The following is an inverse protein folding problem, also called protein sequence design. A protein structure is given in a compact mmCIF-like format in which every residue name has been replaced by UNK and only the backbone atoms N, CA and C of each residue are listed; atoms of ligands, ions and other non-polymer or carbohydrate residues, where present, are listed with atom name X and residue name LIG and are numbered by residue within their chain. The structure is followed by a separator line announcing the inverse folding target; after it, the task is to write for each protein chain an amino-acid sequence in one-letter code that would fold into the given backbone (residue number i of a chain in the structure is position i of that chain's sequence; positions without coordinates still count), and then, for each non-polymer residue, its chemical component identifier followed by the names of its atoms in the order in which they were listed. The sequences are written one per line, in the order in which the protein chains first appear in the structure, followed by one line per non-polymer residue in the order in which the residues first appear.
data_IF_320362663014
#
_entry.id   IF_320362663014
#
_cell.length_a   1.000
_cell.length_b   1.000
_cell.length_c   1.000
_cell.angle_alpha   90.00
_cell.angle_beta   90.00
_cell.angle_gamma   90.00
#
_symmetry.space_group_name_H-M   'P 1'
#
loop_
_entity.id
_entity.type
_entity.pdbx_description
1 polymer ?
#
# COMPACT_ATOMS: atom_id res chain seq x y z
N UNK A 1 4.63 -8.74 -27.30
CA UNK A 1 5.65 -7.80 -26.48
C UNK A 1 5.31 -6.61 -26.96
N UNK A 2 4.20 -6.10 -28.31
CA UNK A 2 4.42 -4.54 -28.30
C UNK A 2 3.21 -3.65 -27.40
N UNK A 3 2.32 -4.83 -27.10
CA UNK A 3 1.01 -4.31 -26.31
C UNK A 3 1.00 -4.26 -24.77
N UNK A 4 2.05 -4.69 -24.18
CA UNK A 4 2.25 -5.07 -22.78
C UNK A 4 3.32 -3.57 -22.88
N UNK A 5 4.38 -3.18 -23.55
CA UNK A 5 4.96 -1.98 -23.59
C UNK A 5 4.30 -0.95 -23.89
N UNK A 6 3.03 -0.95 -24.45
CA UNK A 6 2.08 0.36 -24.82
C UNK A 6 1.48 0.62 -23.36
N UNK A 7 0.80 -0.93 -23.20
CA UNK A 7 0.29 -0.87 -21.50
C UNK A 7 1.43 0.14 -20.16
N UNK A 8 2.45 -0.41 -20.62
CA UNK A 8 3.41 0.11 -19.30
C UNK A 8 3.58 1.76 -19.43
N UNK A 9 3.48 1.92 -21.23
CA UNK A 9 3.50 3.15 -21.55
C UNK A 9 2.55 4.34 -20.74
N UNK A 10 1.38 3.24 -20.90
CA UNK A 10 -0.48 4.12 -20.63
C UNK A 10 0.01 4.45 -19.04
N UNK A 11 0.82 3.43 -18.25
CA UNK A 11 0.44 3.25 -16.90
C UNK A 11 1.51 4.66 -16.83
N UNK A 12 2.67 4.49 -16.67
CA UNK A 12 3.47 5.52 -16.22
C UNK A 12 4.09 6.93 -17.22
N UNK A 13 3.27 6.77 -18.56
CA UNK A 13 3.26 8.09 -18.98
C UNK A 13 1.85 8.71 -19.10
N UNK A 14 1.86 9.70 -18.60
CA UNK A 14 1.67 11.18 -18.97
C UNK A 14 -0.19 10.58 -18.25
N UNK A 15 -0.40 10.92 -17.41
CA UNK A 15 -0.86 11.91 -16.57
C UNK A 15 -0.20 13.14 -16.62
N UNK A 16 0.02 13.67 -18.02
CA UNK A 16 0.42 15.06 -17.97
C UNK A 16 -0.06 15.83 -17.00
N UNK A 17 0.29 15.85 -15.63
CA UNK A 17 0.15 16.93 -15.13
C UNK A 17 -0.27 18.55 -15.65
N UNK A 18 -1.52 18.31 -15.39
CA UNK A 18 -1.81 19.57 -16.16
C UNK A 18 -1.73 20.79 -15.31
N UNK A 19 -1.46 22.30 -15.51
CA UNK A 19 -1.27 23.33 -14.75
C UNK A 19 -1.95 23.77 -13.76
N UNK A 20 -3.02 22.73 -13.94
CA UNK A 20 -4.00 22.96 -12.49
C UNK A 20 -3.63 22.06 -11.61
N UNK A 21 -3.57 20.56 -11.99
CA UNK A 21 -2.72 19.84 -10.90
C UNK A 21 -1.74 20.35 -10.40
N UNK A 22 -0.94 20.47 -10.87
CA UNK A 22 0.09 21.31 -10.86
C UNK A 22 0.22 22.59 -9.81
N UNK A 23 -0.44 23.58 -9.88
CA UNK A 23 -0.55 24.08 -9.31
C UNK A 23 -1.37 24.23 -7.81
N UNK A 24 -2.33 22.99 -7.61
CA UNK A 24 -3.33 22.14 -6.72
C UNK A 24 -1.99 21.37 -5.40
N UNK A 25 -0.84 20.44 -6.19
CA UNK A 25 0.14 19.55 -5.92
C UNK A 25 1.33 20.91 -5.10
N UNK A 26 1.67 21.82 -5.73
CA UNK A 26 2.35 22.94 -4.90
C UNK A 26 1.56 23.48 -3.76
N UNK A 27 0.41 24.11 -3.87
CA UNK A 27 -0.23 24.65 -2.99
C UNK A 27 -0.62 23.55 -1.68
N UNK A 28 -1.09 22.46 -1.77
CA UNK A 28 -0.72 21.39 -1.16
C UNK A 28 0.25 20.67 0.00
N UNK A 29 1.50 20.96 -0.91
CA UNK A 29 2.61 20.81 -0.50
C UNK A 29 3.34 22.15 0.25
N UNK A 30 2.85 23.29 -0.07
CA UNK A 30 3.29 24.79 0.90
C UNK A 30 2.27 24.54 1.72
N UNK A 31 1.35 24.44 1.51
CA UNK A 31 0.00 24.27 3.06
C UNK A 31 0.75 23.16 4.37
N UNK A 32 1.15 21.85 3.85
CA UNK A 32 2.19 21.08 4.52
C UNK A 32 3.47 21.72 4.58
N UNK A 33 4.30 22.61 4.39
CA UNK A 33 5.08 22.89 4.83
C UNK A 33 5.31 24.08 5.83
N UNK A 34 4.15 24.56 5.51
CA UNK A 34 3.66 26.09 6.30
C UNK A 34 3.12 25.56 7.58
N UNK A 35 2.13 24.06 7.76
CA UNK A 35 2.07 23.53 9.38
C UNK A 35 2.35 22.28 9.49
N UNK A 36 4.30 22.06 9.04
CA UNK A 36 5.06 21.53 9.58
C UNK A 36 6.04 22.50 10.38
N UNK A 37 5.93 23.69 9.63
CA UNK A 37 6.99 24.85 10.62
C UNK A 37 6.36 25.62 11.88
N UNK A 38 4.90 25.95 11.83
CA UNK A 38 4.28 26.53 12.58
C UNK A 38 4.34 25.94 13.96
N UNK A 39 5.03 24.53 13.91
CA UNK A 39 4.69 23.49 15.58
C UNK A 39 5.96 24.25 15.98
N UNK A 40 7.20 24.06 15.32
CA UNK A 40 8.22 24.57 16.19
C UNK A 40 8.89 25.72 16.16
N UNK A 41 8.01 26.80 15.08
CA UNK A 41 7.68 28.00 15.57
C UNK A 41 6.98 28.48 16.71
N UNK A 42 5.74 27.87 16.94
CA UNK A 42 4.86 27.97 17.98
C UNK A 42 5.86 27.88 19.52
N UNK A 43 6.34 26.80 19.63
CA UNK A 43 7.24 26.05 20.46
C UNK A 43 8.39 27.35 20.87
N UNK A 44 9.19 27.83 20.25
CA UNK A 44 10.29 28.57 19.54
C UNK A 44 9.62 30.13 20.43
N UNK A 45 8.30 30.63 19.94
CA UNK A 45 7.68 32.12 20.49
C UNK A 45 6.87 31.65 21.72
N UNK A 46 6.97 30.56 22.22
CA UNK A 46 6.37 30.26 23.39
C UNK A 46 4.54 30.19 23.73
N UNK A 47 4.24 29.98 22.41
CA UNK A 47 2.66 29.70 22.36
C UNK A 47 2.43 28.61 22.42
N UNK A 48 3.41 27.60 22.20
CA UNK A 48 3.11 26.13 22.98
C UNK A 48 4.26 25.51 23.91
N UNK A 49 3.47 24.39 24.18
CA UNK A 49 4.65 23.89 25.32
C UNK A 49 5.84 23.34 24.72
N UNK A 50 6.84 23.12 24.82
CA UNK A 50 8.23 22.31 24.68
C UNK A 50 7.83 20.85 24.47
N UNK A 51 7.15 20.41 25.47
CA UNK A 51 5.99 19.09 25.27
C UNK A 51 5.84 18.99 24.26
N UNK A 52 5.18 19.50 23.66
CA UNK A 52 4.19 19.13 22.43
C UNK A 52 5.79 18.70 21.23
N UNK A 53 6.94 18.88 21.28
CA UNK A 53 7.83 18.25 20.54
C UNK A 53 7.75 17.03 20.65
N UNK A 54 8.30 15.80 21.85
CA UNK A 54 8.68 15.07 21.88
C UNK A 54 6.76 14.51 21.23
N UNK A 55 6.18 14.63 21.62
CA UNK A 55 4.61 14.03 21.42
C UNK A 55 4.35 13.75 20.05
N UNK A 56 4.61 15.26 19.26
CA UNK A 56 4.53 14.84 18.05
C UNK A 56 5.71 14.10 16.81
N UNK A 57 6.67 14.31 17.79
CA UNK A 57 7.69 12.91 17.35
C UNK A 57 7.13 11.80 17.66
N UNK A 58 6.73 11.23 18.45
CA UNK A 58 6.37 9.73 18.51
C UNK A 58 5.26 9.64 18.08
N UNK A 59 4.13 10.69 17.53
CA UNK A 59 2.86 10.16 16.85
C UNK A 59 3.61 10.45 15.46
N UNK A 60 4.39 10.86 14.84
CA UNK A 60 5.17 10.39 13.93
C UNK A 60 6.13 9.13 13.57
N UNK A 61 6.33 8.57 14.60
CA UNK A 61 7.22 7.16 14.75
C UNK A 61 6.13 6.62 14.49
N UNK A 62 5.58 6.46 15.11
CA UNK A 62 4.34 5.61 15.63
C UNK A 62 3.56 5.31 14.26
N UNK A 63 3.39 6.48 13.73
CA UNK A 63 2.39 6.08 11.96
C UNK A 63 3.41 5.70 11.58
N UNK A 64 4.96 6.19 11.09
CA UNK A 64 5.68 5.52 10.42
C UNK A 64 5.78 3.63 11.03
N UNK A 65 6.29 3.49 11.67
CA UNK A 65 6.07 2.15 12.34
C UNK A 65 4.79 1.34 11.67
N UNK A 66 3.74 1.62 11.72
CA UNK A 66 2.59 0.89 11.41
C UNK A 66 2.50 0.75 9.79
N UNK A 67 2.82 2.22 9.47
CA UNK A 67 3.13 2.22 7.74
C UNK A 67 4.05 1.01 7.16
N UNK A 68 5.39 0.91 7.93
CA UNK A 68 6.31 -0.28 7.70
C UNK A 68 5.48 -1.20 7.87
N UNK A 69 4.87 -2.08 9.34
CA UNK A 69 4.75 -3.25 9.40
C UNK A 69 3.44 -3.34 8.49
N UNK A 70 2.83 -2.69 7.62
CA UNK A 70 1.81 -3.13 6.97
C UNK A 70 2.85 -3.40 5.54
N UNK A 71 3.76 -2.51 5.43
CA UNK A 71 4.38 -3.01 3.69
C UNK A 71 5.09 -3.78 3.87
N UNK A 72 5.53 -4.27 5.09
CA UNK A 72 5.84 -5.48 5.28
C UNK A 72 4.92 -6.62 5.12
N UNK A 73 4.14 -6.71 4.99
CA UNK A 73 3.26 -7.47 4.67
C UNK A 73 2.11 -7.94 3.66
N UNK A 74 2.61 -6.78 2.95
CA UNK A 74 1.52 -6.15 1.50
C UNK A 74 2.45 -6.85 0.33
N UNK A 75 3.67 -7.26 0.33
CA UNK A 75 4.48 -7.68 -0.31
C UNK A 75 5.79 -9.29 0.13
N UNK A 76 5.67 -9.98 -1.30
CA UNK A 76 6.00 -11.26 -0.35
C UNK A 76 7.77 -10.74 -0.99
N UNK A 77 7.82 -10.07 -1.76
CA UNK A 77 9.61 -10.05 -1.83
C UNK A 77 10.02 -11.10 -2.33
N UNK A 78 9.73 -11.97 -3.00
CA UNK A 78 9.57 -13.07 -4.01
C UNK A 78 10.89 -12.83 -5.33
N UNK A 79 11.14 -11.30 -5.79
CA UNK A 79 11.70 -11.35 -6.92
C UNK A 79 13.09 -11.33 -6.77
N UNK A 80 13.90 -12.19 -7.64
CA UNK A 80 15.19 -11.87 -7.81
C UNK A 80 15.97 -11.06 -8.62
N UNK A 81 15.18 -9.43 -8.15
CA UNK A 81 15.61 -8.37 -8.74
C UNK A 81 15.61 -8.02 -10.18
N UNK A 82 15.77 -9.12 -11.02
CA UNK A 82 16.17 -8.75 -12.07
C UNK A 82 15.28 -8.22 -13.77
N UNK A 83 14.20 -8.23 -12.99
CA UNK A 83 12.59 -7.43 -14.10
C UNK A 83 11.48 -7.06 -13.72
N UNK A 84 10.89 -6.52 -13.43
CA UNK A 84 9.94 -5.98 -12.19
C UNK A 84 8.92 -5.94 -13.49
N UNK A 85 8.60 -6.69 -13.80
CA UNK A 85 7.37 -6.96 -15.06
C UNK A 85 6.04 -6.96 -14.03
N UNK A 86 4.76 -6.03 -14.89
CA UNK A 86 3.81 -5.75 -14.56
C UNK A 86 3.11 -6.96 -13.47
N UNK A 87 3.26 -8.27 -14.34
CA UNK A 87 2.54 -9.38 -13.67
C UNK A 87 3.41 -9.93 -12.13
N UNK A 88 4.70 -9.44 -12.31
CA UNK A 88 5.21 -9.94 -10.84
C UNK A 88 4.99 -9.18 -10.00
N UNK A 89 4.74 -7.54 -9.92
CA UNK A 89 4.29 -6.51 -9.03
C UNK A 89 3.19 -7.20 -8.32
N UNK A 90 1.86 -7.91 -9.02
CA UNK A 90 0.11 -8.17 -9.25
C UNK A 90 0.49 -9.12 -8.18
N UNK A 91 1.63 -10.28 -8.91
CA UNK A 91 1.86 -11.53 -7.91
C UNK A 91 2.51 -11.29 -6.91
N UNK A 92 3.56 -10.72 -6.56
CA UNK A 92 4.12 -9.85 -5.01
C UNK A 92 3.24 -9.33 -3.96
N UNK A 93 2.07 -8.73 -4.94
CA UNK A 93 0.95 -8.33 -3.81
C UNK A 93 -0.05 -8.95 -3.11
N UNK A 94 -0.86 -9.11 -2.01
CA UNK A 94 -1.47 -10.14 -1.43
C UNK A 94 -2.94 -9.31 -1.00
N UNK A 95 -3.99 -10.12 -1.11
CA UNK A 95 -5.21 -9.48 -0.50
C UNK A 95 -5.54 -10.14 1.07
N UNK A 96 -5.80 -9.26 1.96
CA UNK A 96 -5.98 -9.90 3.13
C UNK A 96 -7.81 -10.06 3.61
N UNK A 97 -8.22 -11.17 3.29
CA UNK A 97 -9.60 -11.42 2.64
C UNK A 97 -10.21 -11.79 4.65
N UNK A 98 -9.44 -11.99 5.86
CA UNK A 98 -10.17 -11.56 7.22
C UNK A 98 -10.62 -10.51 7.86
N UNK A 99 -11.78 -10.65 8.50
CA UNK A 99 -11.81 -9.62 9.12
C UNK A 99 -11.59 -8.81 10.43
N UNK A 100 -10.05 -9.73 10.91
CA UNK A 100 -9.71 -9.83 12.29
C UNK A 100 -9.12 -8.06 12.16
N UNK A 101 -9.44 -7.47 13.81
CA UNK A 101 -9.03 -6.08 14.33
C UNK A 101 -7.59 -6.09 14.25
N UNK A 102 -7.01 -6.84 13.64
CA UNK A 102 -5.70 -6.17 13.24
C UNK A 102 -5.65 -5.75 11.80
N UNK A 103 -5.93 -6.71 11.10
CA UNK A 103 -6.08 -6.29 9.73
C UNK A 103 -6.81 -4.98 9.21
N UNK A 104 -7.72 -4.97 9.98
CA UNK A 104 -8.73 -3.22 9.85
C UNK A 104 -7.91 -2.51 10.40
N UNK A 105 -7.20 -2.57 11.57
CA UNK A 105 -6.45 -1.74 11.86
C UNK A 105 -4.96 -0.94 10.95
N UNK A 106 -4.49 -2.30 10.29
CA UNK A 106 -3.45 -1.88 9.18
C UNK A 106 -3.86 -1.20 7.93
N UNK A 107 -4.76 -2.34 7.23
CA UNK A 107 -5.70 -1.56 6.16
C UNK A 107 -6.78 -1.16 6.43
N UNK A 108 -7.47 0.15 6.89
CA UNK A 108 -8.58 0.70 6.93
C UNK A 108 -9.20 0.75 5.20
N UNK A 109 -10.55 1.27 5.19
CA UNK A 109 -10.78 1.59 4.46
C UNK A 109 -10.82 0.62 2.96
N UNK A 110 -10.73 -0.39 3.02
CA UNK A 110 -10.52 -1.66 2.30
C UNK A 110 -9.38 -1.90 1.46
N UNK A 111 -8.40 -0.84 1.76
CA UNK A 111 -6.93 -1.08 1.31
C UNK A 111 -6.42 -2.31 1.57
N UNK A 112 -6.69 -3.15 2.34
CA UNK A 112 -6.68 -4.86 2.24
C UNK A 112 -6.38 -5.50 1.14
N UNK A 113 -7.18 -4.98 -0.34
CA UNK A 113 -7.37 -5.39 -1.07
C UNK A 113 -6.67 -5.03 -2.37
N UNK A 114 -4.85 -5.26 -1.74
CA UNK A 114 -3.71 -4.66 -2.12
C UNK A 114 -2.99 -4.94 -3.53
N UNK A 115 -3.60 -6.04 -3.47
CA UNK A 115 -3.46 -6.86 -5.60
C UNK A 115 -4.32 -6.52 -6.27
N UNK A 116 -5.82 -6.18 -5.45
CA UNK A 116 -6.76 -6.31 -6.20
C UNK A 116 -6.59 -4.64 -6.75
N UNK A 117 -5.91 -3.42 -5.91
CA UNK A 117 -5.59 -2.49 -6.15
C UNK A 117 -4.54 -2.23 -7.24
N UNK A 118 -3.34 -2.68 -7.48
CA UNK A 118 -2.46 -2.95 -8.25
C UNK A 118 -3.10 -3.50 -9.54
N UNK A 119 -4.42 -4.33 -9.75
CA UNK A 119 -4.48 -4.62 -10.92
C UNK A 119 -5.46 -3.69 -11.57
N UNK A 120 -6.22 -2.66 -10.67
CA UNK A 120 -7.34 -1.79 -11.45
C UNK A 120 -7.24 -0.31 -10.71
N UNK A 121 -5.81 0.45 -10.45
CA UNK A 121 -5.34 1.52 -9.82
C UNK A 121 -6.87 2.72 -9.62
N UNK A 122 -7.67 2.51 -10.76
CA UNK A 122 -8.29 3.46 -10.66
C UNK A 122 -10.05 3.44 -10.09
N UNK A 123 -9.88 2.18 -9.61
CA UNK A 123 -10.80 1.84 -8.95
C UNK A 123 -10.86 2.40 -7.45
N UNK A 124 -12.47 2.76 -6.90
CA UNK A 124 -12.51 3.61 -5.82
C UNK A 124 -12.09 2.53 -4.26
N UNK A 125 -11.57 3.11 -3.49
CA UNK A 125 -11.02 1.24 -2.35
C UNK A 125 -12.54 1.49 -1.70
N UNK A 126 -13.88 2.07 -1.82
CA UNK A 126 -14.69 1.42 -1.17
C UNK A 126 -15.28 0.25 -1.72
N UNK A 127 -15.30 0.42 -3.35
CA UNK A 127 -15.78 -0.59 -4.37
C UNK A 127 -14.77 -1.47 -4.33
N UNK A 128 -13.78 -2.14 -3.82
CA UNK A 128 -12.29 -2.82 -3.92
C UNK A 128 -13.52 -4.01 -3.42
N UNK A 129 -13.87 -4.17 -2.06
CA UNK A 129 -14.43 -5.10 -1.53
C UNK A 129 -15.66 -6.19 -2.70
N UNK A 130 -16.48 -5.02 -2.66
CA UNK A 130 -17.38 -5.82 -4.14
C UNK A 130 -16.38 -6.32 -5.33
N UNK A 131 -15.28 -5.76 -5.90
CA UNK A 131 -14.56 -6.30 -7.30
C UNK A 131 -14.05 -7.42 -7.23
N UNK A 132 -13.61 -7.76 -5.52
CA UNK A 132 -12.94 -9.26 -5.02
C UNK A 132 -13.70 -9.76 -5.13
N UNK A 133 -14.62 -9.72 -4.89
CA UNK A 133 -15.80 -10.83 -4.58
C UNK A 133 -16.89 -11.02 -6.21
N UNK A 134 -16.48 -10.12 -6.58
CA UNK A 134 -16.79 -10.61 -8.24
C UNK A 134 -16.33 -11.30 -8.72
N UNK A 135 -14.58 -11.04 -8.41
CA UNK A 135 -13.57 -11.78 -9.03
C UNK A 135 -13.31 -13.29 -8.63
N UNK A 136 -13.87 -13.64 -7.54
CA UNK A 136 -13.71 -14.70 -6.53
C UNK A 136 -14.74 -15.59 -7.49
N UNK A 137 -16.18 -15.06 -7.78
CA UNK A 137 -16.78 -15.90 -7.97
C UNK A 137 -17.06 -16.10 -9.48
N UNK A 138 -16.65 -15.16 -10.46
CA UNK A 138 -16.71 -15.53 -11.74
C UNK A 138 -15.14 -16.09 -12.23
N UNK A 139 -13.77 -15.88 -11.81
CA UNK A 139 -12.78 -16.05 -12.66
C UNK A 139 -12.48 -17.70 -12.09
N UNK A 140 -11.83 -18.46 -13.03
CA UNK A 140 -11.88 -20.05 -12.67
C UNK A 140 -11.18 -20.50 -11.44
N UNK A 141 -11.10 -21.58 -11.11
CA UNK A 141 -10.00 -22.01 -9.54
C UNK A 141 -9.02 -22.01 -10.03
N UNK A 142 -8.71 -21.91 -10.95
CA UNK A 142 -6.67 -22.31 -11.04
C UNK A 142 -6.20 -21.03 -11.71
N UNK A 143 -7.25 -19.49 -11.08
CA UNK A 143 -7.05 -18.15 -11.94
C UNK A 143 -5.77 -18.28 -10.55
N UNK A 144 -4.65 -17.15 -11.16
CA UNK A 144 -3.17 -16.95 -10.10
C UNK A 144 -3.76 -15.91 -9.40
N UNK A 145 -5.40 -14.51 -9.38
CA UNK A 145 -5.51 -13.66 -8.93
C UNK A 145 -5.98 -14.55 -6.97
N UNK A 146 -6.37 -16.15 -7.33
CA UNK A 146 -6.48 -16.51 -5.92
C UNK A 146 -6.00 -17.01 -5.20
N UNK A 147 -4.74 -17.34 -6.20
CA UNK A 147 -3.39 -17.63 -5.50
C UNK A 147 -2.81 -16.30 -4.51
N UNK A 148 -3.71 -14.77 -4.29
CA UNK A 148 -3.22 -13.81 -3.64
C UNK A 148 -3.62 -13.51 -2.49
N UNK A 149 -4.66 -14.27 -2.07
CA UNK A 149 -5.65 -14.32 -0.84
C UNK A 149 -4.67 -14.51 0.60
N UNK A 150 -4.41 -13.70 0.99
CA UNK A 150 -4.49 -14.71 3.33
C UNK A 150 -5.21 -14.44 3.66
N UNK A 151 -5.35 -14.75 4.71
CA UNK A 151 -5.94 -15.16 5.76
C UNK A 151 -6.08 -14.09 7.00
N UNK A 152 -5.27 -13.15 7.35
CA UNK A 152 -5.01 -12.19 7.70
C UNK A 152 -3.30 -11.79 8.13
N UNK A 153 -3.22 -10.23 8.52
CA UNK A 153 -1.98 -9.81 8.42
C UNK A 153 -0.94 -10.49 9.39
N UNK A 154 -1.71 -10.47 10.34
CA UNK A 154 -0.70 -11.40 11.67
C UNK A 154 -0.67 -12.56 11.14
N UNK A 155 -0.72 -13.23 10.45
CA UNK A 155 -0.03 -14.45 9.71
C UNK A 155 0.49 -14.63 9.25
N UNK A 156 0.77 -13.34 8.08
CA UNK A 156 1.47 -13.33 7.53
C UNK A 156 2.98 -12.58 7.79
N UNK A 157 2.33 -11.55 9.05
CA UNK A 157 3.51 -10.63 9.76
C UNK A 157 4.40 -11.60 10.23
N UNK A 158 4.11 -12.64 11.30
CA UNK A 158 4.69 -13.38 12.03
C UNK A 158 5.23 -14.86 11.35
N UNK A 159 4.50 -14.95 9.70
CA UNK A 159 5.49 -15.50 8.91
C UNK A 159 7.35 -14.35 8.22
N UNK A 160 7.04 -13.64 8.26
CA UNK A 160 8.05 -12.86 7.76
C UNK A 160 8.80 -12.34 8.45
N UNK A 161 8.29 -12.05 9.83
CA UNK A 161 9.48 -11.79 11.07
C UNK A 161 10.14 -13.08 11.74
N UNK A 162 9.08 -14.26 11.51
CA UNK A 162 9.46 -15.27 12.69
C UNK A 162 10.31 -16.79 11.70
N UNK A 163 9.35 -16.74 10.16
CA UNK A 163 9.28 -17.85 9.64
C UNK A 163 10.83 -17.19 8.82
N UNK A 164 12.05 -18.10 9.29
CA UNK A 164 12.68 -18.02 8.28
C UNK A 164 12.99 -19.20 7.43
N UNK A 165 11.65 -20.10 6.57
CA UNK A 165 11.55 -20.84 5.99
C UNK A 165 11.14 -20.08 4.97
N UNK A 166 11.85 -20.24 3.60
CA UNK A 166 10.68 -19.70 2.26
C UNK A 166 9.84 -21.31 2.11
N UNK A 167 8.83 -20.85 1.79
CA UNK A 167 7.95 -22.13 1.14
C UNK A 167 8.54 -22.29 0.35
N UNK A 168 9.28 -23.65 0.53
CA UNK A 168 9.77 -24.34 -1.16
C UNK A 168 8.18 -24.32 -1.94
N UNK A 169 7.99 -23.79 -3.07
CA UNK A 169 7.44 -24.34 -4.20
C UNK A 169 7.07 -25.29 -4.03
N UNK A 170 5.62 -25.82 -4.00
CA UNK A 170 5.58 -27.28 -3.75
C UNK A 170 5.49 -27.54 -5.30
N UNK A 171 6.12 -27.73 -6.12
CA UNK A 171 5.94 -28.56 -7.35
C UNK A 171 5.63 -29.98 -7.25
N UNK A 172 4.60 -30.18 -7.46
CA UNK A 172 4.12 -31.84 -7.90
C UNK A 172 2.67 -31.48 -8.73
#
# INVERSE_FOLDING_TARGET
HSDLRRQRQMCIRDRQINDFDRRVITAMELLCFIRAAAIPLAVFTGAAPLSRIPLLYLLGLSTLIMNQMRQLADHHFDGDGETSDVESHILDSCNFTRNDPLTLLFFPFSIRYHALHHLFPSLPYHNLAGAHTYLIQHLPENSPYRGLDRPGWWVVAKRTIFGGERAATATS
#
